data_IF_982947110066
#
_entry.id   IF_982947110066
#
_cell.length_a   1.000
_cell.length_b   1.000
_cell.length_c   1.000
_cell.angle_alpha   90.00
_cell.angle_beta   90.00
_cell.angle_gamma   90.00
#
_symmetry.space_group_name_H-M   'P 1'
#
loop_
_entity.id
_entity.type
_entity.pdbx_description
1 polymer ?
#
# COMPACT_ATOMS: atom_id res chain seq x y z
N UNK A 1 73.94 -29.85 -38.10
CA UNK A 1 72.89 -29.46 -38.67
C UNK A 1 71.94 -29.92 -37.95
N UNK A 2 70.81 -28.66 -37.21
CA UNK A 2 69.67 -28.71 -36.60
C UNK A 2 69.95 -29.16 -34.87
N UNK A 3 69.64 -28.42 -33.55
CA UNK A 3 68.22 -27.70 -33.49
C UNK A 3 68.38 -26.70 -32.10
N UNK A 4 68.21 -25.73 -32.67
CA UNK A 4 68.12 -24.86 -31.23
C UNK A 4 66.93 -25.07 -30.65
N UNK A 5 66.70 -25.20 -29.14
CA UNK A 5 65.51 -25.57 -28.41
C UNK A 5 65.08 -24.16 -28.28
N UNK A 6 64.11 -23.55 -28.67
CA UNK A 6 63.29 -22.51 -28.33
C UNK A 6 62.17 -22.59 -26.74
N UNK A 7 62.32 -22.32 -25.59
CA UNK A 7 61.45 -22.68 -24.63
C UNK A 7 61.30 -21.41 -24.23
N UNK A 8 59.20 -21.84 -24.84
CA UNK A 8 58.18 -20.25 -24.91
C UNK A 8 58.23 -20.12 -23.15
N UNK A 9 58.14 -18.84 -22.93
CA UNK A 9 57.64 -18.46 -21.68
C UNK A 9 56.10 -17.77 -22.13
N UNK A 10 55.20 -18.46 -21.50
CA UNK A 10 53.54 -18.16 -21.33
C UNK A 10 53.13 -18.79 -20.33
N UNK A 11 51.91 -18.21 -19.15
CA UNK A 11 51.37 -18.54 -18.71
C UNK A 11 51.27 -18.27 -16.47
N UNK A 12 51.37 -16.89 -17.16
CA UNK A 12 51.31 -16.18 -15.49
C UNK A 12 50.08 -14.96 -15.16
N UNK A 13 49.85 -14.57 -16.75
CA UNK A 13 48.89 -13.42 -16.72
C UNK A 13 47.70 -13.47 -16.41
N UNK A 14 46.92 -15.12 -16.78
CA UNK A 14 45.80 -15.29 -17.22
C UNK A 14 44.73 -15.63 -15.68
N UNK A 15 45.97 -15.92 -14.19
CA UNK A 15 45.45 -16.35 -12.94
C UNK A 15 45.30 -15.22 -12.00
N UNK A 16 45.75 -13.73 -12.35
CA UNK A 16 45.54 -12.24 -11.80
C UNK A 16 44.27 -12.15 -12.15
N UNK A 17 44.03 -11.73 -13.36
CA UNK A 17 43.04 -11.41 -14.15
C UNK A 17 41.62 -12.00 -13.91
N UNK A 18 41.55 -13.62 -13.25
CA UNK A 18 40.16 -14.02 -13.25
C UNK A 18 39.95 -13.35 -12.18
N UNK A 19 41.04 -13.66 -10.78
CA UNK A 19 40.60 -13.37 -9.38
C UNK A 19 39.96 -12.23 -9.20
N UNK A 20 40.61 -11.02 -10.24
CA UNK A 20 40.31 -9.38 -9.81
C UNK A 20 38.72 -9.36 -10.13
N UNK A 21 38.30 -10.14 -11.51
CA UNK A 21 36.90 -9.84 -11.52
C UNK A 21 36.02 -10.90 -10.73
N UNK A 22 36.61 -11.66 -10.26
CA UNK A 22 35.66 -12.34 -8.93
C UNK A 22 35.79 -11.52 -7.96
N UNK A 23 36.31 -10.68 -7.66
CA UNK A 23 36.58 -10.11 -6.55
C UNK A 23 35.32 -8.45 -6.74
N UNK A 24 35.49 -7.93 -7.72
CA UNK A 24 34.34 -7.14 -8.59
C UNK A 24 33.25 -7.57 -8.09
N UNK A 25 32.42 -8.55 -8.99
CA UNK A 25 31.41 -9.43 -9.21
C UNK A 25 31.05 -9.59 -7.82
N UNK A 26 31.77 -9.79 -6.45
CA UNK A 26 31.14 -9.92 -5.37
C UNK A 26 31.20 -9.05 -4.63
N UNK A 27 31.71 -7.86 -4.71
CA UNK A 27 31.70 -6.59 -4.14
C UNK A 27 30.32 -5.98 -4.91
N UNK A 28 30.43 -6.20 -6.20
CA UNK A 28 28.79 -5.61 -6.55
C UNK A 28 27.57 -6.28 -6.45
N UNK A 29 27.86 -8.28 -6.24
CA UNK A 29 26.64 -8.91 -5.67
C UNK A 29 26.66 -8.35 -4.25
N UNK A 30 27.10 -8.01 -3.13
CA UNK A 30 27.24 -7.25 -2.11
C UNK A 30 26.70 -6.29 -1.78
N UNK A 31 27.04 -5.22 -2.78
CA UNK A 31 26.73 -4.17 -2.76
C UNK A 31 24.72 -4.00 -3.53
N UNK A 32 24.65 -4.74 -4.23
CA UNK A 32 23.38 -4.95 -5.17
C UNK A 32 22.38 -5.78 -3.57
N UNK A 33 22.50 -6.81 -3.02
CA UNK A 33 21.77 -7.52 -1.80
C UNK A 33 21.80 -5.84 -0.86
N UNK A 34 23.01 -5.74 0.12
CA UNK A 34 22.92 -4.52 0.78
C UNK A 34 22.06 -3.13 0.26
N UNK A 35 22.07 -3.09 -0.80
CA UNK A 35 21.51 -1.79 -1.70
C UNK A 35 19.79 -2.45 -1.47
N UNK A 36 19.42 -3.50 -1.25
CA UNK A 36 18.19 -4.08 -1.88
C UNK A 36 17.50 -4.51 -0.57
N UNK A 37 18.91 -4.93 -0.08
CA UNK A 37 18.39 -4.98 2.13
C UNK A 37 17.48 -3.37 2.67
N UNK A 38 18.38 -2.79 2.28
CA UNK A 38 17.89 -1.25 2.70
C UNK A 38 17.18 -0.36 1.96
N UNK A 39 16.42 -0.97 0.81
CA UNK A 39 15.49 -0.50 0.38
C UNK A 39 14.15 -1.22 0.55
N UNK A 40 14.40 -2.56 0.94
CA UNK A 40 12.99 -3.49 1.83
C UNK A 40 12.97 -2.71 3.15
N UNK A 41 14.34 -2.32 3.90
CA UNK A 41 14.33 -1.56 5.29
C UNK A 41 13.96 -0.37 5.10
N UNK A 42 13.02 -0.13 4.02
CA UNK A 42 12.45 1.89 3.77
C UNK A 42 13.60 2.71 4.07
N UNK A 43 15.18 2.34 4.22
CA UNK A 43 16.43 3.30 4.97
C UNK A 43 16.77 3.98 3.53
N UNK A 44 16.32 3.99 2.36
CA UNK A 44 17.05 4.64 1.29
C UNK A 44 15.78 5.97 0.74
N UNK A 45 16.07 7.33 0.33
CA UNK A 45 15.01 7.90 -0.22
C UNK A 45 14.49 7.38 -1.47
N UNK A 46 13.34 7.54 -1.56
CA UNK A 46 13.26 7.04 -3.51
C UNK A 46 13.70 8.06 -4.26
N UNK A 47 13.90 7.35 -5.33
CA UNK A 47 13.84 7.94 -6.47
C UNK A 47 13.24 8.94 -7.01
N UNK A 48 13.74 10.01 -7.84
CA UNK A 48 12.72 10.83 -8.53
C UNK A 48 11.64 10.43 -9.11
N UNK A 49 12.06 8.65 -9.87
CA UNK A 49 10.72 8.02 -10.12
C UNK A 49 10.08 7.10 -9.97
N UNK A 50 9.97 6.98 -8.55
CA UNK A 50 10.04 5.66 -8.23
C UNK A 50 8.31 5.66 -7.82
N UNK A 51 7.51 4.64 -8.67
CA UNK A 51 6.38 4.83 -8.88
C UNK A 51 6.20 4.76 -6.90
N UNK A 52 5.02 5.30 -6.39
CA UNK A 52 4.94 5.39 -4.74
C UNK A 52 3.20 6.12 -4.15
N UNK A 53 2.97 5.98 -2.99
CA UNK A 53 2.39 6.78 -2.60
C UNK A 53 2.94 7.48 -1.20
N UNK A 54 2.37 9.19 -0.83
CA UNK A 54 3.05 9.71 0.55
C UNK A 54 1.59 10.13 0.89
N UNK A 55 1.42 9.38 2.11
CA UNK A 55 0.49 9.34 3.20
C UNK A 55 0.39 10.78 4.19
N UNK A 56 0.18 11.78 4.27
CA UNK A 56 0.57 12.85 5.27
C UNK A 56 -0.24 13.26 5.91
N UNK A 57 -0.25 13.05 7.27
CA UNK A 57 -1.13 13.81 8.24
C UNK A 57 -0.56 14.41 9.85
N UNK A 58 -0.85 15.39 10.10
CA UNK A 58 -0.50 16.00 11.33
C UNK A 58 1.14 16.50 11.33
N UNK A 59 1.82 16.73 9.75
CA UNK A 59 3.18 16.93 9.61
C UNK A 59 4.00 15.60 9.89
N UNK A 60 3.92 14.33 9.51
CA UNK A 60 4.10 13.06 9.35
C UNK A 60 3.74 12.73 8.41
N UNK A 61 4.48 11.93 7.71
CA UNK A 61 4.93 11.41 5.81
C UNK A 61 4.82 9.62 6.06
N UNK A 62 3.96 8.79 5.88
CA UNK A 62 4.60 7.84 5.30
C UNK A 62 4.50 6.85 3.82
N UNK A 63 5.50 6.60 3.31
CA UNK A 63 5.70 6.37 2.18
C UNK A 63 5.69 4.98 1.66
N UNK A 64 4.52 4.57 1.09
CA UNK A 64 3.84 3.60 0.61
C UNK A 64 4.47 3.06 -0.81
N UNK A 65 4.56 1.92 -1.41
CA UNK A 65 4.66 0.89 -2.53
C UNK A 65 3.06 1.13 -3.24
N UNK A 66 2.54 1.12 -4.17
CA UNK A 66 1.39 0.88 -4.96
C UNK A 66 0.63 -0.26 -4.77
N UNK A 67 1.27 -1.01 -4.61
CA UNK A 67 0.65 -2.44 -3.68
C UNK A 67 0.51 -1.91 -2.52
N UNK A 68 1.17 -1.32 -1.44
CA UNK A 68 0.85 -0.97 -0.03
C UNK A 68 -0.52 0.24 -0.04
N UNK A 69 -0.21 0.86 -0.79
CA UNK A 69 -1.20 1.68 -0.51
C UNK A 69 -2.76 1.57 -1.45
N UNK A 70 -2.70 0.52 -2.13
CA UNK A 70 -4.21 -0.12 -3.07
C UNK A 70 -4.39 -0.90 -2.08
N UNK A 71 -4.01 -1.79 -1.11
CA UNK A 71 -4.36 -2.82 0.34
C UNK A 71 -4.51 -2.20 1.34
N UNK A 72 -4.11 -1.14 1.62
CA UNK A 72 -4.05 0.17 2.86
C UNK A 72 -5.65 1.00 2.48
N UNK A 73 -5.99 1.45 1.08
CA UNK A 73 -7.23 2.32 0.53
C UNK A 73 -8.41 0.73 1.17
N UNK A 74 -8.10 -0.85 0.63
CA UNK A 74 -9.37 -1.62 1.31
C UNK A 74 -9.49 -1.98 2.64
N UNK A 75 -8.54 -1.93 3.33
CA UNK A 75 -8.47 -2.35 4.98
C UNK A 75 -9.14 -0.99 5.23
N UNK A 76 -8.80 -0.01 5.21
CA UNK A 76 -9.39 1.31 5.77
C UNK A 76 -10.80 1.72 5.04
N UNK A 77 -11.22 2.17 4.32
CA UNK A 77 -12.27 1.65 3.28
C UNK A 77 -13.38 0.70 4.41
N UNK A 78 -13.15 -0.11 4.12
CA UNK A 78 -13.94 -1.46 4.64
C UNK A 78 -14.02 -0.94 5.86
N UNK A 79 -13.85 -0.64 6.72
CA UNK A 79 -13.71 0.37 8.36
C UNK A 79 -14.70 1.04 7.81
N UNK A 80 -14.57 2.07 7.60
CA UNK A 80 -15.42 3.26 7.11
C UNK A 80 -16.76 2.95 6.37
N UNK A 81 -17.00 1.75 5.87
CA UNK A 81 -17.82 1.28 5.14
C UNK A 81 -18.83 0.76 6.33
N UNK A 82 -18.36 0.01 7.44
CA UNK A 82 -18.81 0.04 8.64
C UNK A 82 -19.00 0.44 9.94
N UNK A 83 -18.62 1.69 8.67
CA UNK A 83 -19.05 2.58 10.44
C UNK A 83 -18.00 2.50 11.40
N UNK A 84 -17.14 2.34 11.50
CA UNK A 84 -16.11 1.61 12.79
C UNK A 84 -15.58 2.86 13.73
N UNK A 85 -15.58 2.84 14.68
CA UNK A 85 -14.70 4.31 15.23
C UNK A 85 -13.21 4.08 14.39
N UNK A 86 -12.71 5.30 14.04
CA UNK A 86 -11.21 5.29 13.44
C UNK A 86 -10.23 4.60 14.36
N UNK A 87 -10.04 4.34 15.31
CA UNK A 87 -9.51 3.44 16.14
C UNK A 87 -9.18 2.10 15.12
N UNK A 88 -10.14 1.49 14.78
CA UNK A 88 -10.05 0.15 14.60
C UNK A 88 -9.73 0.42 13.34
N UNK A 89 -9.79 1.14 12.15
CA UNK A 89 -8.65 1.53 11.23
C UNK A 89 -6.68 1.42 11.13
N UNK A 90 -6.99 2.18 12.61
CA UNK A 90 -5.40 2.26 13.37
C UNK A 90 -5.07 0.86 13.47
N UNK A 91 -5.52 -0.48 14.66
CA UNK A 91 -5.36 -1.69 14.62
C UNK A 91 -5.24 -2.56 13.69
N UNK A 92 -5.85 -1.87 13.12
CA UNK A 92 -6.12 -3.14 11.98
C UNK A 92 -5.18 -2.76 10.51
N UNK A 93 -4.44 -1.55 10.64
CA UNK A 93 -3.19 -0.59 9.86
C UNK A 93 -1.89 -1.61 10.82
N UNK A 94 -1.92 -1.03 11.89
CA UNK A 94 -0.75 -1.75 12.84
C UNK A 94 -0.12 -3.18 12.79
N UNK A 95 -1.45 -3.77 12.54
CA UNK A 95 -1.58 -5.24 12.38
C UNK A 95 -1.13 -5.70 10.98
N UNK A 96 -1.65 -5.12 10.03
CA UNK A 96 -1.22 -5.87 8.43
C UNK A 96 0.09 -5.31 8.18
N UNK A 97 0.63 -4.12 9.13
CA UNK A 97 1.60 -3.66 8.56
C UNK A 97 3.29 -4.78 9.10
N UNK A 98 2.33 -5.06 10.76
CA UNK A 98 3.13 -6.24 11.59
C UNK A 98 3.84 -7.75 10.46
N UNK A 99 2.12 -8.19 10.34
CA UNK A 99 2.03 -9.49 9.76
C UNK A 99 2.71 -9.64 8.64
N UNK A 100 2.37 -9.08 7.37
CA UNK A 100 2.75 -8.58 6.06
C UNK A 100 3.50 -7.50 5.07
N UNK A 101 3.66 -6.53 6.31
CA UNK A 101 4.10 -5.11 5.88
C UNK A 101 3.45 -4.72 4.68
N UNK A 102 1.91 -4.90 4.69
CA UNK A 102 0.59 -4.43 4.02
C UNK A 102 1.15 -5.07 2.57
N UNK A 103 0.92 -6.71 2.35
CA UNK A 103 0.74 -7.50 1.30
C UNK A 103 0.14 -8.52 0.96
N UNK A 104 -0.52 -8.67 0.32
CA UNK A 104 -1.23 -9.87 0.23
C UNK A 104 -0.36 -11.52 0.04
N UNK A 105 0.06 -11.71 0.81
CA UNK A 105 1.21 -12.72 0.96
C UNK A 105 0.83 -14.11 0.27
N UNK A 106 1.18 -15.10 -0.18
CA UNK A 106 0.53 -16.69 -0.45
C UNK A 106 1.24 -17.41 0.36
N UNK A 107 2.11 -17.29 1.09
CA UNK A 107 2.88 -17.78 2.09
C UNK A 107 3.13 -17.27 3.54
N UNK A 108 3.81 -17.89 4.43
CA UNK A 108 3.41 -17.76 6.03
C UNK A 108 4.41 -18.34 6.57
N UNK A 109 4.33 -18.59 8.39
CA UNK A 109 4.17 -20.03 8.86
C UNK A 109 2.83 -20.68 9.08
N UNK A 110 3.57 -22.05 8.81
CA UNK A 110 2.10 -23.19 8.34
C UNK A 110 1.56 -22.82 7.30
N UNK A 111 0.24 -22.64 7.56
CA UNK A 111 -0.89 -22.38 6.55
C UNK A 111 -0.99 -20.86 6.72
N UNK A 112 -0.49 -19.86 7.54
CA UNK A 112 -0.84 -18.39 7.26
C UNK A 112 -0.55 -17.98 6.17
N UNK A 113 -1.32 -16.96 5.38
CA UNK A 113 -1.45 -16.46 4.28
C UNK A 113 -2.25 -14.53 4.43
N UNK A 114 -2.22 -14.24 3.35
CA UNK A 114 -2.59 -12.90 3.22
C UNK A 114 -1.97 -11.91 3.92
N UNK A 115 -3.19 -10.24 3.62
CA UNK A 115 -2.96 -9.42 4.69
C UNK A 115 -2.24 -9.33 5.99
N UNK A 116 -3.61 -10.30 7.21
CA UNK A 116 -3.56 -10.13 8.37
C UNK A 116 -2.94 -11.61 8.86
N UNK A 117 -1.73 -12.66 7.21
CA UNK A 117 -1.16 -13.89 8.15
C UNK A 117 -2.32 -14.63 8.49
N UNK A 118 -3.67 -14.79 8.20
CA UNK A 118 -4.58 -15.80 8.94
C UNK A 118 -4.82 -17.08 8.28
N UNK A 119 -4.67 -17.88 9.04
CA UNK A 119 -4.71 -19.40 8.91
C UNK A 119 -6.21 -20.28 8.62
N UNK A 120 -6.82 -20.95 7.32
CA UNK A 120 -7.37 -21.35 7.65
C UNK A 120 -8.13 -22.81 8.25
N UNK A 121 -6.87 -23.30 9.09
CA UNK A 121 -7.03 -24.36 10.36
C UNK A 121 -6.92 -23.63 11.60
N UNK A 122 -7.44 -22.38 11.64
CA UNK A 122 -7.33 -21.40 12.54
C UNK A 122 -9.42 -20.69 11.93
N UNK A 123 -9.97 -21.78 11.29
CA UNK A 123 -11.25 -21.15 10.85
C UNK A 123 -11.25 -19.53 10.52
N UNK A 124 -10.30 -18.68 10.17
CA UNK A 124 -10.63 -17.56 9.41
C UNK A 124 -10.68 -17.47 8.11
N UNK A 125 -10.81 -18.46 7.57
CA UNK A 125 -12.14 -18.82 6.15
C UNK A 125 -11.01 -20.18 5.40
N UNK A 126 -11.74 -20.28 4.14
CA UNK A 126 -10.63 -21.23 3.41
C UNK A 126 -9.29 -20.01 2.88
N UNK A 127 -8.47 -20.77 2.27
CA UNK A 127 -7.50 -20.12 1.71
C UNK A 127 -7.66 -18.97 0.26
N UNK A 128 -8.88 -19.40 -0.21
CA UNK A 128 -9.31 -18.12 -1.17
C UNK A 128 -10.04 -17.26 -0.65
N UNK A 129 -10.90 -17.61 0.66
CA UNK A 129 -11.27 -16.49 1.80
C UNK A 129 -10.25 -15.47 1.75
N UNK A 130 -9.23 -16.19 2.47
CA UNK A 130 -7.93 -14.80 3.24
C UNK A 130 -7.74 -14.45 2.13
N UNK A 131 -7.23 -15.04 1.66
CA UNK A 131 -6.59 -14.74 0.05
C UNK A 131 -7.49 -13.39 -0.35
N UNK A 132 -8.60 -13.09 -0.42
CA UNK A 132 -9.47 -12.06 -0.65
C UNK A 132 -9.33 -10.77 0.19
N UNK A 133 -8.76 -9.58 -0.22
CA UNK A 133 -8.25 -8.58 0.58
C UNK A 133 -9.74 -7.80 1.56
N UNK A 134 -10.49 -7.76 0.81
CA UNK A 134 -12.37 -7.46 1.29
C UNK A 134 -12.61 -8.65 1.96
N UNK A 135 -12.37 -9.75 1.98
CA UNK A 135 -13.01 -10.81 2.80
C UNK A 135 -12.20 -10.78 4.37
N UNK A 136 -10.75 -10.57 4.15
CA UNK A 136 -9.67 -10.80 5.02
C UNK A 136 -9.84 -9.44 6.03
N UNK A 137 -10.54 -8.34 5.29
CA UNK A 137 -10.27 -7.45 6.27
C UNK A 137 -11.81 -7.12 6.97
N UNK A 138 -12.39 -7.57 6.15
CA UNK A 138 -14.05 -8.31 6.70
C UNK A 138 -14.13 -9.32 8.21
N UNK A 139 -13.09 -9.84 8.06
CA UNK A 139 -13.04 -11.28 8.96
C UNK A 139 -12.05 -10.33 10.43
N UNK A 140 -11.14 -9.85 10.01
CA UNK A 140 -10.53 -8.83 10.84
C UNK A 140 -11.12 -7.97 11.76
N UNK A 141 -12.24 -7.22 11.08
CA UNK A 141 -12.90 -6.49 11.75
C UNK A 141 -14.22 -6.88 12.19
N UNK A 142 -14.30 -8.43 12.17
CA UNK A 142 -15.19 -9.17 12.75
C UNK A 142 -14.96 -10.13 14.38
N UNK A 143 -13.67 -10.16 14.26
CA UNK A 143 -12.71 -10.49 15.04
C UNK A 143 -12.57 -9.46 16.19
N UNK A 144 -11.95 -8.54 15.80
CA UNK A 144 -11.75 -7.18 16.59
C UNK A 144 -13.05 -6.32 17.44
N UNK A 145 -14.20 -6.61 16.82
CA UNK A 145 -15.35 -5.76 17.60
C UNK A 145 -15.98 -6.79 19.00
N UNK A 146 -15.41 -8.12 18.37
CA UNK A 146 -15.67 -8.93 19.91
C UNK A 146 -14.70 -8.40 20.92
N UNK A 147 -13.83 -7.79 21.13
CA UNK A 147 -12.96 -7.65 22.08
C UNK A 147 -13.21 -6.62 23.08
N UNK A 148 -13.45 -6.77 24.27
CA UNK A 148 -14.25 -5.40 25.03
C UNK A 148 -13.35 -4.40 24.75
N UNK A 149 -14.02 -2.92 24.87
CA UNK A 149 -13.34 -1.89 25.26
C UNK A 149 -11.83 -1.58 24.09
N UNK A 150 -12.07 -2.54 22.62
CA UNK A 150 -10.90 -1.66 21.62
C UNK A 150 -10.82 -0.40 21.64
N UNK A 151 -12.13 -0.07 21.49
CA UNK A 151 -12.11 1.47 20.60
C UNK A 151 -11.03 2.04 21.98
N UNK A 152 -11.37 2.33 22.88
CA UNK A 152 -10.08 3.03 23.68
C UNK A 152 -8.96 1.93 24.36
N UNK A 153 -8.15 0.68 23.76
CA UNK A 153 -7.42 0.17 23.89
C UNK A 153 -6.16 0.06 23.54
N UNK A 154 -5.19 0.00 24.23
CA UNK A 154 -3.55 0.34 23.61
C UNK A 154 -3.73 -0.47 21.89
N UNK A 155 -3.26 -0.01 21.11
CA UNK A 155 -3.23 -0.58 19.93
C UNK A 155 -2.25 -1.47 19.63
N UNK A 156 -1.61 -2.20 20.00
CA UNK A 156 -0.38 -3.50 20.22
C UNK A 156 -1.41 -4.19 21.22
N UNK A 157 -2.10 -4.16 22.48
CA UNK A 157 -2.40 -5.26 22.96
C UNK A 157 -3.91 -5.53 22.05
N UNK A 158 -4.62 -4.77 21.83
CA UNK A 158 -5.75 -4.49 20.72
C UNK A 158 -4.88 -5.72 19.70
N UNK A 159 -4.33 -5.52 18.95
CA UNK A 159 -3.98 -6.09 17.61
C UNK A 159 -3.39 -7.35 18.29
N UNK A 160 -2.92 -7.59 19.37
CA UNK A 160 -2.35 -8.66 19.82
C UNK A 160 -3.79 -9.78 20.54
N UNK A 161 -4.43 -9.10 20.99
CA UNK A 161 -6.10 -10.11 21.42
C UNK A 161 -6.46 -10.38 20.03
N UNK A 162 -6.51 -9.59 18.79
CA UNK A 162 -7.26 -10.43 17.74
C UNK A 162 -6.15 -11.66 17.06
N UNK A 163 -5.26 -11.47 16.79
CA UNK A 163 -3.86 -12.53 16.51
C UNK A 163 -3.41 -12.96 17.03
N UNK A 164 -3.15 -13.30 18.67
CA UNK A 164 -2.91 -14.13 19.52
C UNK A 164 -1.45 -14.68 19.10
N UNK A 165 -0.56 -13.60 18.59
CA UNK A 165 1.22 -13.73 17.86
C UNK A 165 1.45 -14.24 19.36
N UNK A 166 2.75 -14.80 19.13
CA UNK A 166 3.90 -15.31 19.84
C UNK A 166 5.11 -14.11 20.70
N UNK A 167 4.53 -12.67 20.08
CA UNK A 167 5.95 -11.79 20.21
C UNK A 167 4.34 -10.58 20.50
N UNK A 168 4.30 -10.71 21.83
CA UNK A 168 3.29 -9.51 22.54
C UNK A 168 3.63 -7.94 21.95
N UNK A 169 4.98 -7.47 22.17
CA UNK A 169 4.89 -6.19 21.27
C UNK A 169 5.34 -5.83 20.02
N UNK A 170 4.86 -6.84 19.07
CA UNK A 170 5.78 -7.04 17.56
C UNK A 170 5.05 -5.53 17.07
N UNK A 171 3.72 -5.27 17.46
CA UNK A 171 2.87 -4.10 16.79
C UNK A 171 3.27 -3.03 16.72
N UNK A 172 3.68 -2.46 18.30
CA UNK A 172 3.99 -1.47 18.75
C UNK A 172 4.73 -0.15 18.29
N UNK A 173 6.13 -1.00 16.97
CA UNK A 173 6.60 -0.49 16.23
C UNK A 173 5.93 0.06 14.92
N UNK A 174 4.47 -0.02 14.78
CA UNK A 174 3.75 0.40 13.69
C UNK A 174 2.65 1.32 14.40
N UNK A 175 2.55 1.65 15.16
CA UNK A 175 1.39 2.58 15.70
C UNK A 175 1.16 4.12 15.02
N UNK A 176 2.59 4.74 14.91
CA UNK A 176 2.52 6.07 14.54
C UNK A 176 2.59 5.45 13.04
N UNK A 177 3.02 4.99 12.23
CA UNK A 177 2.51 4.84 10.54
C UNK A 177 1.05 4.16 10.51
N UNK A 178 0.70 3.71 11.33
CA UNK A 178 -1.02 3.50 11.10
C UNK A 178 -1.88 4.41 11.49
N UNK A 179 -1.26 5.10 12.77
CA UNK A 179 -2.37 6.27 12.51
C UNK A 179 -2.42 7.58 11.55
N UNK A 180 -1.54 7.47 11.08
CA UNK A 180 -0.89 8.71 9.82
C UNK A 180 -1.89 7.88 8.62
N UNK A 181 -1.60 6.72 8.20
CA UNK A 181 -2.45 6.00 7.38
C UNK A 181 -3.82 5.89 7.75
N UNK A 182 -4.33 5.38 8.87
CA UNK A 182 -5.85 5.77 9.02
C UNK A 182 -6.45 6.86 9.20
N UNK A 183 -5.50 8.35 9.30
CA UNK A 183 -6.42 9.91 9.64
C UNK A 183 -6.40 10.08 8.05
N UNK A 184 -5.28 9.35 7.27
CA UNK A 184 -5.56 9.61 5.65
C UNK A 184 -6.51 9.04 4.88
N UNK A 185 -6.70 7.76 4.77
CA UNK A 185 -7.68 7.00 4.15
C UNK A 185 -9.05 6.72 4.91
N UNK A 186 -9.34 7.20 5.99
CA UNK A 186 -10.51 7.16 6.61
C UNK A 186 -11.30 8.88 6.26
N UNK A 187 -10.24 9.79 5.40
CA UNK A 187 -10.99 11.17 5.07
C UNK A 187 -10.58 12.14 6.10
N UNK A 188 -9.82 12.04 7.71
CA UNK A 188 -9.39 12.66 8.53
C UNK A 188 -8.69 13.55 7.88
N UNK A 189 -7.82 13.56 7.24
CA UNK A 189 -6.96 14.50 6.61
C UNK A 189 -6.97 14.71 5.46
N UNK A 190 -7.77 15.82 4.97
CA UNK A 190 -8.23 16.18 3.50
C UNK A 190 -6.76 16.27 2.78
N UNK A 191 -6.65 15.51 1.56
CA UNK A 191 -5.57 16.16 0.26
C UNK A 191 -4.44 15.32 0.96
N UNK A 192 -4.28 14.26 2.04
CA UNK A 192 -3.02 13.50 2.80
C UNK A 192 -2.94 12.71 1.96
N UNK A 193 -3.56 12.25 0.71
CA UNK A 193 -2.43 11.34 -0.02
C UNK A 193 -2.15 11.94 -1.45
N UNK A 194 -0.85 11.24 -1.72
CA UNK A 194 -0.95 11.73 -3.33
C UNK A 194 0.45 10.70 -3.81
N UNK A 195 0.30 10.15 -4.98
CA UNK A 195 0.62 9.07 -5.74
C UNK A 195 1.19 9.83 -7.14
N UNK A 196 2.46 8.58 -7.28
CA UNK A 196 3.23 8.46 -8.35
C UNK A 196 3.00 8.25 -9.21
N UNK A 197 2.41 7.89 -10.19
CA UNK A 197 1.99 6.68 -11.54
C UNK A 197 2.84 7.03 -12.71
N UNK A 198 3.20 6.22 -13.58
CA UNK A 198 3.75 6.32 -14.76
C UNK A 198 2.80 5.85 -15.74
N UNK A 199 2.10 4.57 -15.51
CA UNK A 199 0.56 4.39 -16.06
C UNK A 199 -0.43 5.23 -16.82
N UNK A 200 -0.30 4.72 -18.01
CA UNK A 200 -1.26 5.60 -18.97
C UNK A 200 -2.48 4.74 -19.49
N UNK A 201 -2.86 3.50 -19.22
CA UNK A 201 -3.72 2.57 -19.61
C UNK A 201 -5.01 3.52 -19.61
N UNK A 202 -6.45 2.77 -19.94
CA UNK A 202 -7.03 3.44 -20.43
C UNK A 202 -8.30 3.13 -18.95
N UNK A 203 -9.20 4.28 -18.32
CA UNK A 203 -10.18 3.53 -17.76
C UNK A 203 -11.34 2.92 -17.71
N UNK A 204 -12.08 2.63 -16.61
CA UNK A 204 -13.38 1.37 -16.76
C UNK A 204 -13.91 2.60 -15.76
N UNK A 205 -14.70 3.44 -15.78
CA UNK A 205 -15.44 3.75 -15.15
C UNK A 205 -16.17 3.19 -14.16
N UNK A 206 -17.36 2.10 -14.81
CA UNK A 206 -18.23 1.26 -14.25
C UNK A 206 -17.65 0.23 -14.00
N UNK A 207 -16.51 -0.10 -13.98
CA UNK A 207 -15.71 -1.29 -13.08
C UNK A 207 -14.76 -1.07 -12.08
N UNK A 208 -14.65 0.51 -12.16
CA UNK A 208 -14.03 1.21 -10.72
C UNK A 208 -15.37 1.77 -9.86
N UNK A 209 -16.30 1.61 -10.35
CA UNK A 209 -17.60 1.72 -9.26
C UNK A 209 -17.77 0.42 -8.95
N UNK A 210 -17.77 -0.42 -9.39
CA UNK A 210 -18.11 -1.64 -8.92
C UNK A 210 -16.93 -1.73 -7.66
N UNK A 211 -15.88 -1.57 -7.91
CA UNK A 211 -15.28 -2.12 -6.85
C UNK A 211 -14.79 -1.07 -5.50
N UNK A 212 -15.23 0.25 -6.29
CA UNK A 212 -15.41 1.29 -5.18
C UNK A 212 -16.52 1.23 -3.92
N UNK A 213 -17.66 -0.19 -4.53
CA UNK A 213 -18.89 -0.53 -3.48
C UNK A 213 -18.56 -1.67 -3.10
N UNK A 214 -17.17 -2.48 -3.38
CA UNK A 214 -17.10 -3.21 -2.34
C UNK A 214 -16.21 -2.68 -1.14
N UNK A 215 -15.75 -1.37 -1.82
CA UNK A 215 -14.62 -0.82 -0.44
C UNK A 215 -15.78 -0.06 0.75
N UNK A 216 -16.31 1.00 -0.16
CA UNK A 216 -17.23 1.56 0.67
C UNK A 216 -18.93 1.61 0.80
N UNK A 217 -19.06 0.45 0.08
CA UNK A 217 -20.91 -0.12 0.58
C UNK A 217 -21.40 0.43 -0.85
N UNK A 218 -22.57 0.47 -0.73
CA UNK A 218 -23.30 0.93 -2.38
C UNK A 218 -23.52 2.49 -2.15
N UNK A 219 -22.96 3.14 -3.01
CA UNK A 219 -22.95 5.07 -3.25
C UNK A 219 -24.46 4.95 -3.95
N UNK A 220 -24.48 6.42 -4.61
CA UNK A 220 -24.94 6.61 -5.25
C UNK A 220 -23.90 7.68 -6.49
N UNK A 221 -23.82 6.64 -7.73
CA UNK A 221 -23.03 6.94 -8.75
C UNK A 221 -23.56 7.17 -9.74
N UNK A 222 -22.90 8.66 -10.95
CA UNK A 222 -23.76 8.56 -12.08
C UNK A 222 -22.02 8.26 -12.77
N UNK A 223 -22.15 7.74 -13.95
CA UNK A 223 -21.07 7.58 -15.41
C UNK A 223 -21.81 8.46 -16.12
N UNK A 224 -20.80 9.60 -16.70
CA UNK A 224 -21.39 10.29 -18.11
C UNK A 224 -20.14 10.46 -18.47
N UNK A 225 -19.56 9.48 -19.88
CA UNK A 225 -18.65 9.44 -20.95
C UNK A 225 -17.72 8.92 -19.78
N UNK A 226 -16.64 9.45 -19.68
CA UNK A 226 -15.20 9.31 -19.33
C UNK A 226 -15.03 9.63 -17.34
N UNK A 227 -16.32 10.07 -17.19
CA UNK A 227 -15.97 10.72 -15.77
C UNK A 227 -17.36 9.91 -15.00
N UNK A 228 -17.21 9.59 -13.62
CA UNK A 228 -17.70 8.89 -12.66
C UNK A 228 -17.92 9.63 -11.80
N UNK A 229 -19.11 10.62 -11.49
CA UNK A 229 -19.48 11.26 -10.15
C UNK A 229 -20.44 10.01 -9.19
N UNK A 230 -19.59 10.45 -8.01
CA UNK A 230 -19.71 10.00 -6.11
C UNK A 230 -20.74 10.76 -5.37
N UNK A 231 -21.69 10.38 -5.31
CA UNK A 231 -22.20 11.26 -4.29
C UNK A 231 -21.88 10.51 -2.30
N UNK A 232 -21.30 11.23 -1.60
CA UNK A 232 -20.87 10.69 -0.37
C UNK A 232 -21.65 11.12 0.71
N UNK A 233 -21.90 9.92 1.79
CA UNK A 233 -22.70 10.03 2.96
C UNK A 233 -22.27 11.58 3.76
N UNK A 234 -20.94 11.63 3.83
CA UNK A 234 -20.12 13.21 4.57
C UNK A 234 -19.42 13.79 3.61
N UNK A 235 -18.68 15.11 4.23
CA UNK A 235 -17.25 15.25 3.95
C UNK A 235 -15.71 14.28 4.03
N UNK A 236 -16.41 13.76 5.19
CA UNK A 236 -15.01 13.09 5.64
C UNK A 236 -14.66 11.68 4.61
N UNK A 237 -16.06 10.87 4.63
CA UNK A 237 -16.42 9.71 3.44
C UNK A 237 -16.02 10.27 2.06
N UNK A 238 -16.21 11.27 1.48
CA UNK A 238 -16.20 11.90 0.37
C UNK A 238 -14.18 11.67 0.47
N UNK A 239 -13.70 12.21 0.90
CA UNK A 239 -11.67 11.95 1.19
C UNK A 239 -11.73 10.91 1.17
N UNK A 240 -12.41 9.81 1.77
CA UNK A 240 -11.92 8.41 1.62
C UNK A 240 -12.18 8.46 0.54
N UNK A 241 -13.10 8.30 0.08
CA UNK A 241 -13.79 7.93 -1.45
C UNK A 241 -12.30 8.75 -2.67
N UNK A 242 -12.35 9.92 -2.14
CA UNK A 242 -11.47 10.43 -3.14
C UNK A 242 -9.95 9.92 -3.28
N UNK A 243 -9.30 9.53 -1.90
CA UNK A 243 -7.91 8.36 -1.51
C UNK A 243 -8.03 7.28 -2.23
N UNK A 244 -8.97 6.76 -2.24
CA UNK A 244 -9.41 5.28 -2.30
C UNK A 244 -9.06 5.41 -3.77
N UNK A 245 -9.58 6.55 -4.92
CA UNK A 245 -8.93 6.85 -6.69
C UNK A 245 -7.85 7.44 -6.23
N UNK A 246 -7.01 7.90 -5.55
CA UNK A 246 -5.92 8.38 -5.85
C UNK A 246 -5.17 7.15 -5.74
N UNK A 247 -5.04 6.07 -4.27
CA UNK A 247 -4.42 5.22 -4.07
C UNK A 247 -4.74 3.91 -5.45
N UNK A 248 -5.84 4.02 -6.54
CA UNK A 248 -5.53 3.39 -7.47
C UNK A 248 -5.67 3.64 -8.91
N UNK A 249 -4.99 4.94 -8.83
CA UNK A 249 -4.86 5.47 -9.77
C UNK A 249 -4.38 5.58 -11.33
N UNK A 250 -2.93 4.92 -11.30
CA UNK A 250 -2.89 4.28 -12.64
C UNK A 250 -2.93 2.87 -12.53
N UNK A 251 -3.82 1.82 -11.51
CA UNK A 251 -4.18 0.25 -12.19
C UNK A 251 -5.33 0.57 -12.89
N UNK A 252 -6.45 2.09 -12.56
CA UNK A 252 -7.41 2.38 -12.85
C UNK A 252 -7.70 3.00 -14.00
N UNK A 253 -6.97 3.76 -14.93
CA UNK A 253 -6.50 4.42 -15.67
C UNK A 253 -6.61 6.19 -15.37
N UNK A 254 -7.10 6.23 -13.97
CA UNK A 254 -7.75 7.49 -13.00
C UNK A 254 -6.81 8.87 -13.82
N UNK A 255 -7.21 9.64 -14.66
CA UNK A 255 -6.44 11.25 -15.10
C UNK A 255 -6.62 12.57 -13.84
N UNK A 256 -7.79 12.64 -13.14
CA UNK A 256 -8.55 13.39 -12.20
C UNK A 256 -8.94 12.79 -10.95
N UNK A 257 -8.92 13.45 -10.02
CA UNK A 257 -9.89 13.14 -8.87
C UNK A 257 -10.13 14.46 -8.40
N UNK A 258 -11.37 14.73 -7.78
CA UNK A 258 -11.64 16.36 -7.57
C UNK A 258 -12.84 15.84 -6.11
N UNK A 259 -12.40 16.58 -5.20
CA UNK A 259 -13.21 16.59 -4.07
C UNK A 259 -13.47 17.69 -3.31
N UNK A 260 -14.86 18.36 -2.60
CA UNK A 260 -14.38 19.81 -1.79
C UNK A 260 -13.72 20.69 -2.57
N UNK A 261 -14.09 21.11 -3.75
CA UNK A 261 -13.26 21.95 -4.66
C UNK A 261 -11.84 21.93 -4.30
N UNK A 262 -11.28 20.72 -3.88
CA UNK A 262 -9.65 20.59 -4.26
C UNK A 262 -9.50 19.46 -5.76
N UNK A 263 -8.52 18.96 -6.13
CA UNK A 263 -8.82 18.83 -7.58
C UNK A 263 -6.85 17.93 -7.53
N UNK A 264 -6.45 16.36 -8.08
CA UNK A 264 -5.50 15.66 -7.91
C UNK A 264 -5.27 15.01 -8.72
N UNK A 265 -4.08 16.00 -10.02
CA UNK A 265 -4.19 15.12 -11.45
C UNK A 265 -2.60 14.35 -11.13
N UNK A 266 -1.67 13.39 -11.55
CA UNK A 266 -0.92 12.81 -11.84
C UNK A 266 -0.42 13.40 -13.43
N UNK A 267 0.54 14.12 -13.36
CA UNK A 267 1.38 14.55 -14.49
C UNK A 267 2.67 13.96 -15.16
N UNK A 268 3.11 12.72 -14.52
CA UNK A 268 3.96 12.06 -14.42
C UNK A 268 5.76 12.28 -14.96
N UNK A 269 5.51 13.49 -13.80
CA UNK A 269 7.07 14.41 -14.04
C UNK A 269 7.18 14.65 -12.43
N UNK A 270 6.60 14.76 -11.57
CA UNK A 270 6.42 15.08 -9.98
C UNK A 270 5.25 14.44 -9.06
N UNK A 271 5.63 14.57 -8.01
CA UNK A 271 4.34 13.92 -7.19
C UNK A 271 3.66 15.02 -6.98
N UNK A 272 2.34 14.83 -7.55
CA UNK A 272 1.16 15.61 -7.76
C UNK A 272 0.54 15.84 -6.61
N UNK A 273 0.39 17.45 -6.59
CA UNK A 273 -0.32 17.96 -5.67
C UNK A 273 -1.93 18.44 -5.45
N UNK A 274 -2.54 18.20 -3.91
CA UNK A 274 -4.03 18.20 -3.82
C UNK A 274 -4.18 20.26 -4.31
N UNK A 275 -4.51 20.59 -5.27
CA UNK A 275 -4.75 22.38 -5.56
C UNK A 275 -6.04 22.61 -5.20
N UNK A 276 -6.54 24.14 -4.65
CA UNK A 276 -7.84 24.92 -5.23
C UNK A 276 -8.51 24.83 -6.12
N UNK A 277 -9.12 24.12 -7.29
CA UNK A 277 -9.13 23.98 -8.44
C UNK A 277 -10.33 23.45 -9.04
N UNK A 278 -11.14 22.91 -8.08
CA UNK A 278 -12.41 22.24 -8.42
C UNK A 278 -13.79 23.14 -8.15
N UNK A 279 -14.88 22.64 -8.64
CA UNK A 279 -16.45 23.18 -8.10
C UNK A 279 -16.79 22.02 -7.74
N UNK A 280 -16.11 20.63 -7.28
CA UNK A 280 -16.87 19.90 -6.47
C UNK A 280 -17.87 20.40 -5.38
N UNK A 281 -19.05 19.72 -5.19
CA UNK A 281 -19.42 19.83 -3.32
C UNK A 281 -18.63 19.53 -2.76
N UNK A 282 -19.11 19.61 -0.96
CA UNK A 282 -18.33 18.65 -0.47
C UNK A 282 -18.47 17.44 0.11
N UNK A 283 -20.05 16.84 -0.64
CA UNK A 283 -19.81 15.24 -0.39
C UNK A 283 -19.41 14.55 -1.76
N UNK A 284 -19.35 15.31 -2.40
CA UNK A 284 -19.24 15.34 -4.36
C UNK A 284 -17.81 14.79 -4.86
N UNK A 285 -17.45 13.80 -4.79
CA UNK A 285 -16.19 12.78 -5.75
C UNK A 285 -16.63 12.97 -7.03
N UNK A 286 -15.68 13.35 -8.16
CA UNK A 286 -15.31 13.31 -9.52
C UNK A 286 -14.43 12.20 -9.26
N UNK A 287 -14.20 11.27 -10.35
CA UNK A 287 -13.18 10.66 -10.54
C UNK A 287 -13.35 10.71 -12.48
N UNK A 288 -12.11 11.42 -13.11
CA UNK A 288 -11.96 11.32 -15.00
C UNK A 288 -11.23 10.32 -15.02
N UNK A 289 -11.53 9.65 -15.95
CA UNK A 289 -10.60 8.58 -16.87
C UNK A 289 -9.60 9.05 -17.76
N UNK A 290 -9.16 8.39 -18.14
CA UNK A 290 -7.96 8.52 -19.15
C UNK A 290 -8.60 7.34 -20.80
#
# INVERSE_FOLDING_TARGET
MARATSTGRTGRAGRTVGCFAVVILIVIAVGVLGLAFLRDRQQLPPTQFEQRCVATADGRSVTLTREQAYLTAIIVGVSVQRQLDPQAATIAMATAYQESGIRNLTYGDRDSIGLFQQRPSQDWGTQQQIMDPWYASNAFYNALVKIPNWQNGDVNDTAQAVQKSGFPDAYRKHEQNAVVLSKVFTGQAPGGLSCFDERSNAGQPDAFGTQLALTHGKLSTRTSGKTLTITARNPQQAWSIAHYATANAGLQGIARVETNARTWEPDGNSMPKWISAGSSGERTVIVTFR
#
